data_IF_923750642886
#
_entry.id   IF_923750642886
#
_cell.length_a   1.000
_cell.length_b   1.000
_cell.length_c   1.000
_cell.angle_alpha   90.00
_cell.angle_beta   90.00
_cell.angle_gamma   90.00
#
_symmetry.space_group_name_H-M   'P 1'
#
loop_
_entity.id
_entity.type
_entity.pdbx_description
1 polymer ?
#
# COMPACT_ATOMS: atom_id res chain seq x y z
N UNK A 1 4.84 8.03 -4.01
CA UNK A 1 3.21 7.87 -3.76
C UNK A 1 3.17 7.41 -2.45
N UNK A 2 4.26 6.41 -1.77
CA UNK A 2 3.55 6.11 -0.47
C UNK A 2 3.67 7.29 0.47
N UNK A 3 4.57 8.16 0.87
CA UNK A 3 4.16 9.70 1.53
C UNK A 3 2.78 10.52 1.22
N UNK A 4 2.57 10.30 0.09
CA UNK A 4 0.94 10.92 -0.43
C UNK A 4 0.07 10.25 -0.07
N UNK A 5 0.08 8.90 -0.06
CA UNK A 5 -0.91 8.13 0.82
C UNK A 5 -0.81 7.89 2.16
N UNK A 6 0.11 8.27 2.66
CA UNK A 6 -0.06 8.50 3.90
C UNK A 6 -0.78 9.89 4.63
N UNK A 7 -0.04 10.95 3.57
CA UNK A 7 -0.74 11.93 4.16
C UNK A 7 -2.06 12.19 3.88
N UNK A 8 -2.80 11.32 2.96
CA UNK A 8 -4.20 11.25 2.85
C UNK A 8 -4.51 10.66 3.91
N UNK A 9 -3.85 9.55 4.38
CA UNK A 9 -4.37 8.37 5.64
C UNK A 9 -4.32 9.42 6.90
N UNK A 10 -3.71 10.29 7.14
CA UNK A 10 -3.60 11.26 8.57
C UNK A 10 -4.94 12.59 7.99
N UNK A 11 -4.53 12.77 6.45
CA UNK A 11 -5.79 14.07 6.73
C UNK A 11 -7.48 13.20 6.77
N UNK A 12 -7.60 12.01 6.73
CA UNK A 12 -9.18 11.44 7.06
C UNK A 12 -9.07 10.84 8.56
N UNK A 13 -8.15 10.67 9.00
CA UNK A 13 -7.87 9.87 10.39
C UNK A 13 -7.87 8.49 10.29
N UNK A 14 -7.36 7.99 9.28
CA UNK A 14 -7.58 6.22 8.86
C UNK A 14 -6.31 5.77 8.95
N UNK A 15 -5.68 6.40 9.41
CA UNK A 15 -3.77 6.29 9.87
C UNK A 15 -3.41 4.77 10.55
N UNK A 16 -4.60 4.58 11.28
CA UNK A 16 -4.09 2.96 12.21
C UNK A 16 -5.99 2.10 11.61
N UNK A 17 -6.53 2.48 10.98
CA UNK A 17 -7.15 1.23 9.82
C UNK A 17 -7.08 0.79 9.11
N UNK A 18 -5.84 0.67 8.69
CA UNK A 18 -5.49 -0.14 6.82
C UNK A 18 -5.38 -1.37 7.33
N UNK A 19 -6.09 -2.07 6.78
CA UNK A 19 -6.19 -3.66 7.12
C UNK A 19 -5.53 -4.11 6.23
N UNK A 20 -5.40 -3.87 4.64
CA UNK A 20 -4.45 -4.24 3.50
C UNK A 20 -4.21 -3.45 2.23
N UNK A 21 -3.24 -3.12 1.60
CA UNK A 21 -3.44 -3.01 0.27
C UNK A 21 -3.08 -3.39 -0.71
N UNK A 22 -4.20 -3.41 -1.55
CA UNK A 22 -4.39 -4.11 -3.23
C UNK A 22 -4.20 -3.30 -3.89
N UNK A 23 -2.63 -3.84 -5.02
CA UNK A 23 -1.91 -2.74 -5.71
C UNK A 23 -1.86 -3.92 -6.94
N UNK A 24 -1.29 -3.34 -8.42
CA UNK A 24 -1.03 -4.26 -9.78
C UNK A 24 0.31 -4.56 -9.62
N UNK A 25 0.96 -5.17 -10.58
CA UNK A 25 2.03 -6.09 -10.30
C UNK A 25 3.18 -5.71 -10.61
N UNK A 26 3.26 -4.16 -10.79
CA UNK A 26 4.63 -3.43 -11.39
C UNK A 26 5.72 -3.14 -10.38
N UNK A 27 6.58 -3.41 -10.64
CA UNK A 27 8.02 -2.69 -9.94
C UNK A 27 7.59 -2.04 -8.87
N UNK A 28 7.53 -0.58 -9.32
CA UNK A 28 7.27 0.48 -8.82
C UNK A 28 6.14 0.40 -7.74
N UNK A 29 5.30 -0.14 -7.37
CA UNK A 29 4.64 -0.63 -6.35
C UNK A 29 5.26 -1.65 -5.13
N UNK A 30 6.04 -2.23 -5.82
CA UNK A 30 7.00 -3.03 -4.64
C UNK A 30 7.66 -2.14 -4.11
N UNK A 31 8.20 -0.90 -4.32
CA UNK A 31 9.14 0.22 -3.94
C UNK A 31 8.41 0.83 -3.21
N UNK A 32 6.62 0.89 -3.14
CA UNK A 32 5.74 1.81 -2.70
C UNK A 32 5.34 1.42 -1.05
N UNK A 33 5.26 -0.04 -1.38
CA UNK A 33 5.37 -1.03 -0.05
C UNK A 33 6.13 -1.04 0.39
N UNK A 34 7.41 -1.16 0.36
CA UNK A 34 8.44 -1.53 1.07
C UNK A 34 8.57 0.08 2.20
N UNK A 35 8.39 1.34 1.12
CA UNK A 35 8.36 2.61 1.95
C UNK A 35 7.19 2.66 2.91
N UNK A 36 5.67 2.43 2.48
CA UNK A 36 5.10 2.33 3.31
C UNK A 36 4.81 1.69 4.51
N UNK A 37 5.59 0.72 4.83
CA UNK A 37 5.97 -0.21 5.83
C UNK A 37 7.24 0.70 7.15
N UNK A 38 7.74 1.43 6.46
CA UNK A 38 8.69 2.39 6.90
C UNK A 38 7.51 3.65 7.44
N UNK A 39 6.50 4.00 7.34
CA UNK A 39 5.96 5.42 7.99
C UNK A 39 4.90 4.82 9.25
N UNK A 40 4.38 6.19 9.63
CA UNK A 40 3.68 5.79 10.86
C UNK A 40 1.50 5.72 10.66
N UNK A 41 1.85 4.06 9.76
CA UNK A 41 0.28 4.18 9.76
C UNK A 41 0.35 2.76 10.03
N UNK A 42 -0.71 1.85 9.97
CA UNK A 42 -0.84 -0.08 10.39
C UNK A 42 -0.44 -0.57 9.40
N UNK A 43 0.22 -0.29 8.28
CA UNK A 43 0.35 -0.89 7.53
C UNK A 43 1.87 -2.19 7.68
N UNK A 44 1.65 -3.50 7.19
CA UNK A 44 2.52 -3.88 7.69
C UNK A 44 2.77 -4.82 5.77
N UNK A 45 4.16 -5.16 5.41
CA UNK A 45 4.52 -5.42 3.81
C UNK A 45 4.29 -6.88 3.47
N UNK A 46 3.57 -7.77 4.57
CA UNK A 46 3.17 -9.03 4.47
C UNK A 46 1.47 -8.66 3.93
N UNK A 47 0.79 -7.62 4.79
CA UNK A 47 -0.88 -6.96 4.06
C UNK A 47 -0.46 -6.98 2.43
N UNK A 48 0.29 -6.74 1.72
CA UNK A 48 0.50 -6.58 0.21
C UNK A 48 -0.37 -7.36 -0.19
N UNK A 49 -1.44 -7.60 -0.78
CA UNK A 49 -1.72 -8.10 -1.65
C UNK A 49 -1.42 -7.59 -3.62
N UNK A 50 -1.57 -8.80 -4.29
CA UNK A 50 -1.59 -8.22 -5.80
C UNK A 50 -2.55 -8.39 -6.80
N UNK A 51 -2.96 -7.22 -7.08
CA UNK A 51 -4.50 -7.35 -7.77
C UNK A 51 -4.45 -8.54 -8.49
N UNK A 52 -5.78 -9.38 -8.97
CA UNK A 52 -5.86 -10.59 -9.55
C UNK A 52 -6.43 -10.16 -10.73
N UNK A 53 -7.03 -9.03 -11.12
CA UNK A 53 -6.81 -8.81 -12.69
C UNK A 53 -5.37 -8.75 -13.62
N UNK A 54 -4.68 -8.11 -12.76
CA UNK A 54 -3.43 -7.75 -12.93
C UNK A 54 -2.57 -9.00 -13.09
N UNK A 55 -2.84 -9.73 -12.50
CA UNK A 55 -2.17 -11.54 -11.87
C UNK A 55 -2.84 -12.43 -13.68
N UNK A 56 -3.99 -11.78 -13.90
CA UNK A 56 -4.20 -12.70 -14.87
C UNK A 56 -3.57 -11.85 -16.41
N UNK A 57 -4.00 -10.85 -16.31
CA UNK A 57 -3.14 -10.39 -17.63
C UNK A 57 -1.75 -9.71 -17.44
N UNK A 58 -0.85 -10.49 -17.40
CA UNK A 58 0.10 -10.81 -17.29
C UNK A 58 1.55 -10.49 -18.88
#
# INVERSE_FOLDING_TARGET
LARAFQAMLERFGLTDRMLSLNADSNAANDTQVDKLATLNNSFRAEQRVRCFCHTLQL
#
